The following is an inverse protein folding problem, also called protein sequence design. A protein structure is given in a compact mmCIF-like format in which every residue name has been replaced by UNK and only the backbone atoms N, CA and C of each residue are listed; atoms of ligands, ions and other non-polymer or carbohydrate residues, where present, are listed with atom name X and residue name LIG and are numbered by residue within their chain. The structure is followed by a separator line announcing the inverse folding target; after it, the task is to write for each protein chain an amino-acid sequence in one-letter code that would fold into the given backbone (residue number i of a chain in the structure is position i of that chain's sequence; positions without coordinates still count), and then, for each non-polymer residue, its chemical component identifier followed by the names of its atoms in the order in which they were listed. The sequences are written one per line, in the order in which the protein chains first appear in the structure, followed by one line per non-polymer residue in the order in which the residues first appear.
data_IF_749871499225
#
_entry.id   IF_749871499225
#
_cell.length_a   1.000
_cell.length_b   1.000
_cell.length_c   1.000
_cell.angle_alpha   90.00
_cell.angle_beta   90.00
_cell.angle_gamma   90.00
#
_symmetry.space_group_name_H-M   'P 1'
#
loop_
_entity.id
_entity.type
_entity.pdbx_description
1 polymer ?
#
# COMPACT_ATOMS: atom_id res chain seq x y z
N UNK A 1 9.91 1.01 11.12
CA UNK A 1 11.89 0.72 10.98
C UNK A 1 12.45 2.21 10.68
N UNK A 2 12.18 2.45 8.95
CA UNK A 2 12.92 3.34 8.39
C UNK A 2 11.83 5.18 8.66
N UNK A 3 10.85 4.62 9.20
CA UNK A 3 10.03 6.32 9.37
C UNK A 3 10.82 7.06 9.75
N UNK A 4 9.95 8.35 8.77
CA UNK A 4 11.00 9.74 8.91
C UNK A 4 12.30 9.37 8.42
N UNK A 5 13.00 9.04 7.75
CA UNK A 5 13.70 8.77 6.86
C UNK A 5 13.92 9.34 5.05
N UNK A 6 13.58 10.56 5.77
CA UNK A 6 13.27 11.97 4.55
C UNK A 6 14.28 12.10 3.37
N UNK A 7 15.31 11.38 3.65
CA UNK A 7 16.23 11.67 2.83
C UNK A 7 16.66 10.36 2.52
N UNK A 8 15.95 8.69 2.01
CA UNK A 8 16.26 7.75 1.68
C UNK A 8 15.83 7.95 0.62
N UNK A 9 16.59 7.49 -0.51
CA UNK A 9 15.99 7.24 -2.00
C UNK A 9 15.80 5.99 -2.30
N UNK A 10 16.95 5.46 -1.95
CA UNK A 10 16.38 3.69 -2.22
C UNK A 10 17.35 3.04 -1.09
N UNK A 11 16.81 1.65 -1.13
CA UNK A 11 17.25 0.59 0.21
C UNK A 11 17.04 -0.69 -0.42
N UNK A 12 18.40 -1.51 0.06
CA UNK A 12 18.69 -2.77 -0.50
C UNK A 12 17.89 -3.76 1.01
N UNK A 13 17.13 -4.40 0.81
CA UNK A 13 16.37 -5.29 1.62
C UNK A 13 16.49 -6.90 1.12
N UNK A 14 17.28 -7.38 0.17
CA UNK A 14 17.63 -8.84 -0.35
C UNK A 14 18.24 -9.30 1.14
N UNK A 15 17.85 -10.22 1.14
CA UNK A 15 18.10 -11.13 2.30
C UNK A 15 17.55 -11.05 4.39
N UNK A 16 16.75 -10.05 4.19
CA UNK A 16 16.12 -9.80 5.20
C UNK A 16 14.91 -10.38 5.71
N UNK A 17 15.19 -11.26 6.65
CA UNK A 17 14.21 -12.07 7.32
C UNK A 17 12.90 -11.57 7.87
N UNK A 18 11.50 -11.61 7.12
CA UNK A 18 10.32 -11.12 7.76
C UNK A 18 9.26 -12.18 8.55
N UNK A 19 9.72 -13.29 8.17
CA UNK A 19 8.69 -14.47 8.59
C UNK A 19 7.86 -14.32 9.58
N UNK A 20 8.46 -13.88 10.83
CA UNK A 20 8.00 -13.70 11.96
C UNK A 20 7.60 -12.04 12.54
N UNK A 21 7.18 -11.28 11.34
CA UNK A 21 6.45 -9.93 11.76
C UNK A 21 5.22 -10.18 11.70
N UNK A 22 4.66 -9.33 12.76
CA UNK A 22 3.23 -9.76 12.81
C UNK A 22 2.68 -8.27 11.93
N UNK A 23 3.81 -7.12 12.87
CA UNK A 23 3.36 -5.52 12.51
C UNK A 23 4.52 -5.25 11.65
N UNK A 24 4.05 -4.21 10.23
CA UNK A 24 4.63 -3.59 9.60
C UNK A 24 4.43 -2.22 9.61
N UNK A 25 3.71 -1.67 10.74
CA UNK A 25 3.01 -0.35 10.48
C UNK A 25 4.39 0.70 10.58
N UNK A 26 4.35 1.43 9.56
CA UNK A 26 4.76 3.01 9.50
C UNK A 26 6.09 2.07 9.07
N UNK A 27 6.24 1.47 8.28
CA UNK A 27 7.99 1.13 8.02
C UNK A 27 8.58 1.69 7.23
N UNK A 28 7.91 2.59 6.24
CA UNK A 28 8.49 3.34 5.08
C UNK A 28 7.86 4.77 5.42
N UNK A 29 7.30 4.69 6.51
CA UNK A 29 6.18 6.11 6.54
C UNK A 29 7.17 7.79 7.10
N UNK A 30 6.70 8.48 5.88
CA UNK A 30 7.53 9.91 5.38
C UNK A 30 9.05 9.42 4.99
N UNK A 31 9.11 8.53 4.57
CA UNK A 31 10.30 8.39 3.50
C UNK A 31 9.88 9.29 2.44
N UNK A 32 9.96 10.64 2.30
CA UNK A 32 9.62 11.44 1.33
C UNK A 32 10.09 11.56 0.00
N UNK A 33 11.73 10.93 0.00
CA UNK A 33 12.76 11.01 -1.46
C UNK A 33 12.61 9.04 -1.44
N UNK A 34 12.07 8.54 -1.42
CA UNK A 34 11.96 7.20 -1.79
C UNK A 34 11.22 7.21 -2.95
N UNK A 35 11.89 6.55 -4.09
CA UNK A 35 10.99 6.52 -5.48
C UNK A 35 10.90 4.89 -6.12
N UNK A 36 11.51 4.10 -5.65
CA UNK A 36 11.56 2.62 -5.59
C UNK A 36 11.84 1.85 -4.51
N UNK A 37 11.52 1.20 -3.94
CA UNK A 37 11.66 0.13 -2.76
C UNK A 37 11.23 -1.75 -3.50
N UNK A 38 12.64 -2.70 -3.74
CA UNK A 38 12.36 -4.17 -3.64
C UNK A 38 12.09 -4.75 -2.22
N UNK A 39 10.61 -5.22 -2.19
CA UNK A 39 10.08 -6.10 -1.29
C UNK A 39 9.84 -7.28 -1.92
N UNK A 40 10.43 -8.19 -2.43
CA UNK A 40 10.02 -9.24 -2.97
C UNK A 40 10.58 -10.55 -2.11
N UNK A 41 11.64 -10.28 -1.41
CA UNK A 41 12.06 -11.17 -0.34
C UNK A 41 10.92 -11.10 1.10
N UNK A 42 10.37 -10.10 1.46
CA UNK A 42 9.09 -10.24 2.15
C UNK A 42 8.52 -11.08 2.18
N UNK A 43 8.44 -12.12 3.20
CA UNK A 43 7.14 -12.93 4.11
C UNK A 43 6.12 -11.86 5.02
N UNK A 44 5.00 -11.89 3.93
CA UNK A 44 4.16 -10.93 4.77
C UNK A 44 3.12 -11.81 5.77
N UNK A 45 2.94 -13.15 5.74
CA UNK A 45 1.44 -13.63 6.00
C UNK A 45 1.13 -13.90 7.07
N UNK A 46 2.35 -13.70 7.92
CA UNK A 46 1.59 -13.52 9.65
C UNK A 46 1.38 -12.05 10.09
N UNK A 47 1.39 -11.03 8.51
CA UNK A 47 1.11 -9.79 9.37
C UNK A 47 -0.02 -9.40 9.16
N UNK A 48 -0.82 -8.59 10.14
CA UNK A 48 -1.97 -8.28 10.72
C UNK A 48 -2.31 -7.21 10.42
N UNK A 49 -0.99 -6.17 10.61
CA UNK A 49 -1.27 -4.48 10.56
C UNK A 49 -0.36 -4.76 9.08
N UNK A 50 -0.44 -3.31 8.53
CA UNK A 50 0.05 -2.99 7.53
C UNK A 50 -0.33 -1.18 7.58
N UNK A 51 -0.76 -0.57 9.00
CA UNK A 51 -0.83 0.89 8.92
C UNK A 51 0.19 1.75 9.09
N UNK A 52 -0.52 2.81 7.70
CA UNK A 52 0.58 3.82 7.07
C UNK A 52 1.93 3.17 6.62
N UNK A 53 2.14 2.11 6.30
CA UNK A 53 3.63 1.85 5.80
C UNK A 53 4.26 2.32 4.73
N UNK A 54 3.05 3.05 3.68
CA UNK A 54 3.89 3.64 3.06
C UNK A 54 3.35 5.30 2.92
N UNK A 55 2.52 5.99 3.67
CA UNK A 55 2.19 7.02 4.35
C UNK A 55 3.07 8.18 4.32
N UNK A 56 2.95 9.18 3.37
CA UNK A 56 3.99 10.43 3.22
C UNK A 56 5.38 9.75 2.08
N UNK A 57 5.57 8.51 1.59
CA UNK A 57 6.14 8.25 0.72
C UNK A 57 5.98 9.45 -0.72
N UNK A 58 6.49 10.88 -0.60
CA UNK A 58 5.73 11.74 -1.61
C UNK A 58 6.27 11.03 -3.31
N UNK A 59 7.77 10.54 -3.02
CA UNK A 59 8.55 10.55 -4.42
C UNK A 59 8.30 9.44 -4.98
N UNK A 60 7.49 8.53 -4.51
CA UNK A 60 7.24 7.08 -4.48
C UNK A 60 6.16 6.85 -5.85
N UNK A 61 7.11 6.40 -6.95
CA UNK A 61 6.02 5.96 -8.18
C UNK A 61 5.32 5.23 -8.76
N UNK A 62 6.07 4.24 -8.32
CA UNK A 62 5.87 2.89 -8.77
C UNK A 62 5.96 1.61 -7.24
N UNK A 63 5.47 0.55 -6.85
CA UNK A 63 5.58 -0.34 -6.18
C UNK A 63 5.05 -1.48 -5.98
N UNK A 64 6.22 -2.50 -6.40
CA UNK A 64 5.30 -3.87 -6.82
C UNK A 64 5.00 -4.44 -5.69
N UNK A 65 3.84 -4.90 -5.24
CA UNK A 65 3.50 -5.96 -3.90
C UNK A 65 2.68 -7.31 -4.61
N UNK A 66 3.12 -7.76 -5.60
CA UNK A 66 2.67 -9.38 -6.26
C UNK A 66 3.16 -10.48 -5.30
N UNK A 67 4.26 -10.19 -3.94
CA UNK A 67 4.75 -11.07 -3.15
C UNK A 67 3.99 -11.26 -1.84
N UNK A 68 3.05 -9.95 -1.78
CA UNK A 68 2.35 -10.04 -0.12
C UNK A 68 1.41 -10.69 0.07
N UNK A 69 1.50 -12.05 0.95
CA UNK A 69 0.36 -12.43 1.19
C UNK A 69 -0.38 -11.83 2.50
N UNK A 70 -1.71 -11.88 2.52
CA UNK A 70 -2.09 -10.55 2.88
C UNK A 70 -3.59 -11.20 3.88
N UNK A 71 -3.72 -12.55 3.45
CA UNK A 71 -4.77 -13.52 4.12
C UNK A 71 -5.17 -13.25 5.71
N UNK A 72 -3.98 -12.76 6.68
CA UNK A 72 -3.97 -12.56 8.11
C UNK A 72 -4.54 -10.92 8.29
N UNK A 73 -3.97 -10.28 7.11
CA UNK A 73 -4.12 -8.66 7.80
C UNK A 73 -5.44 -8.26 7.84
N UNK A 74 -5.40 -7.24 8.83
CA UNK A 74 -6.80 -6.94 9.61
C UNK A 74 -6.95 -5.28 9.35
N UNK A 75 -5.72 -4.82 9.56
CA UNK A 75 -5.81 -3.21 9.11
C UNK A 75 -4.74 -3.05 8.27
N UNK A 76 -5.48 -2.10 7.33
CA UNK A 76 -4.62 -1.33 6.19
C UNK A 76 -4.71 0.29 6.29
N UNK A 77 -5.18 0.80 7.15
CA UNK A 77 -5.73 2.29 7.55
C UNK A 77 -4.24 3.33 6.99
N UNK A 78 -4.23 3.88 6.25
CA UNK A 78 -3.44 5.24 5.25
C UNK A 78 -2.22 4.43 4.94
N UNK A 79 -2.10 3.37 4.39
CA UNK A 79 -1.29 2.72 4.16
C UNK A 79 -0.43 3.06 2.82
N UNK A 80 -1.35 4.15 1.84
CA UNK A 80 -0.16 4.70 0.97
C UNK A 80 -0.86 6.45 1.06
N UNK A 81 -1.35 6.55 2.19
CA UNK A 81 -1.75 8.31 2.36
C UNK A 81 -0.81 9.17 1.79
N UNK A 82 -0.94 9.80 1.03
CA UNK A 82 -0.22 11.36 0.60
C UNK A 82 0.78 10.70 -0.14
N UNK A 83 0.91 9.38 -0.59
CA UNK A 83 1.93 9.17 -2.11
C UNK A 83 1.80 9.95 -3.09
N UNK A 84 1.89 11.28 -3.51
CA UNK A 84 1.53 12.30 -4.66
C UNK A 84 2.16 11.85 -5.47
N UNK A 85 2.82 10.97 -5.77
CA UNK A 85 3.69 10.52 -7.43
C UNK A 85 3.14 9.41 -7.71
N UNK A 86 2.65 8.31 -6.84
CA UNK A 86 1.79 7.32 -7.64
C UNK A 86 0.79 7.18 -8.22
N UNK A 87 1.30 6.39 -9.30
CA UNK A 87 0.18 6.81 -10.51
C UNK A 87 -0.47 5.45 -10.96
N UNK A 88 0.53 4.83 -10.67
CA UNK A 88 -0.59 3.21 -10.85
C UNK A 88 -0.30 2.20 -9.53
N UNK A 89 -1.45 1.58 -9.38
CA UNK A 89 -0.80 0.84 -8.07
C UNK A 89 -1.91 -0.53 -8.34
N UNK A 90 -1.35 -2.03 -8.43
CA UNK A 90 -2.22 -3.04 -8.44
C UNK A 90 -2.02 -3.58 -7.19
N UNK A 91 -3.42 -3.86 -6.75
CA UNK A 91 -3.58 -4.54 -5.34
C UNK A 91 -4.65 -5.80 -5.68
N UNK A 92 -4.13 -6.24 -6.70
CA UNK A 92 -5.64 -7.48 -7.47
C UNK A 92 -5.28 -8.98 -6.40
N UNK A 93 -3.91 -8.77 -6.20
CA UNK A 93 -3.28 -10.27 -5.56
C UNK A 93 -3.70 -9.57 -3.81
N UNK A 94 -4.24 -8.56 -3.42
CA UNK A 94 -4.67 -9.22 -2.00
C UNK A 94 -5.92 -9.40 -1.65
N UNK A 95 -6.25 -10.27 -0.47
CA UNK A 95 -6.93 -10.86 0.32
C UNK A 95 -7.39 -10.22 1.56
N UNK A 96 -8.07 -9.30 1.04
CA UNK A 96 -9.29 -8.40 2.31
C UNK A 96 -10.33 -9.26 3.17
N UNK A 97 -10.16 -10.21 3.12
CA UNK A 97 -11.97 -10.70 4.04
C UNK A 97 -11.72 -10.53 5.10
N UNK A 98 -10.31 -10.04 5.86
CA UNK A 98 -10.38 -10.15 7.36
C UNK A 98 -9.69 -8.72 7.65
N UNK A 99 -10.08 -7.99 6.82
CA UNK A 99 -9.44 -6.29 7.05
C UNK A 99 -10.97 -5.66 7.56
N UNK A 100 -10.82 -4.51 8.56
CA UNK A 100 -11.82 -4.11 9.11
C UNK A 100 -11.58 -2.66 8.55
N UNK A 101 -10.72 -1.98 9.02
CA UNK A 101 -10.42 -0.49 8.19
C UNK A 101 -9.54 0.02 7.13
N UNK A 102 -10.08 0.51 6.21
CA UNK A 102 -9.19 0.98 4.90
C UNK A 102 -9.68 2.65 5.11
N UNK A 103 -9.77 2.99 5.91
CA UNK A 103 -9.73 4.56 6.09
C UNK A 103 -8.82 5.51 5.84
N UNK A 104 -8.75 6.46 4.94
CA UNK A 104 -7.56 6.77 4.09
C UNK A 104 -6.36 6.45 3.79
N UNK A 105 -6.89 4.83 2.88
CA UNK A 105 -5.88 4.02 2.72
C UNK A 105 -5.42 5.10 1.03
N UNK A 106 -5.69 5.72 0.57
CA UNK A 106 -5.47 6.36 -0.96
C UNK A 106 -5.76 7.66 -0.60
N UNK A 107 -6.06 8.22 0.33
CA UNK A 107 -6.24 9.60 0.12
C UNK A 107 -4.53 10.33 0.45
N UNK A 108 -5.12 11.51 -0.25
CA UNK A 108 -3.83 12.21 -1.09
C UNK A 108 -3.05 11.81 -2.04
N UNK A 109 -3.61 10.47 -2.98
CA UNK A 109 -2.49 10.52 -3.78
C UNK A 109 -3.35 10.41 -5.25
N UNK A 110 -2.62 12.14 -5.29
CA UNK A 110 -3.38 13.22 -6.32
C UNK A 110 -3.29 12.62 -7.53
N UNK A 111 -2.05 11.60 -7.88
CA UNK A 111 -1.49 11.39 -9.16
C UNK A 111 -1.81 10.16 -9.83
N UNK A 112 -2.17 8.98 -8.62
CA UNK A 112 -2.63 8.34 -9.03
C UNK A 112 -4.28 7.89 -9.81
N UNK A 113 -3.70 7.59 -11.09
CA UNK A 113 -4.72 7.36 -12.28
C UNK A 113 -5.21 6.11 -12.21
N UNK A 114 -4.60 5.00 -11.91
CA UNK A 114 -5.30 3.39 -12.09
C UNK A 114 -5.19 2.72 -10.95
N UNK A 115 -5.96 2.14 -10.48
CA UNK A 115 -5.93 0.96 -9.36
C UNK A 115 -6.75 0.36 -9.51
N UNK A 116 -6.19 -1.22 -9.45
CA UNK A 116 -6.64 -2.17 -9.12
C UNK A 116 -6.96 -2.58 -8.08
N UNK A 117 -8.36 -2.83 -7.40
CA UNK A 117 -8.68 -3.51 -6.47
C UNK A 117 -9.31 -4.80 -6.52
N UNK A 118 -9.55 -4.99 -7.49
CA UNK A 118 -10.47 -6.08 -8.08
C UNK A 118 -10.41 -7.58 -7.09
N UNK A 119 -9.84 -7.64 -6.32
CA UNK A 119 -9.59 -8.87 -5.01
C UNK A 119 -10.60 -8.38 -3.92
N UNK A 120 -10.61 -6.82 -3.48
CA UNK A 120 -11.37 -6.46 -2.15
C UNK A 120 -12.20 -7.06 -1.91
N UNK A 121 -12.27 -7.86 -0.81
CA UNK A 121 -14.16 -8.30 0.16
C UNK A 121 -13.69 -7.07 1.13
N UNK A 122 -14.74 -6.48 1.08
CA UNK A 122 -15.20 -5.30 1.97
C UNK A 122 -16.20 -5.67 2.48
N UNK A 123 -17.06 -7.23 3.17
CA UNK A 123 -18.26 -7.72 3.87
C UNK A 123 -17.42 -7.13 5.15
N UNK A 124 -16.43 -7.02 5.72
CA UNK A 124 -16.12 -7.04 7.10
C UNK A 124 -15.41 -6.08 7.49
N UNK A 125 -15.58 -5.00 6.61
CA UNK A 125 -14.48 -3.38 6.48
C UNK A 125 -15.61 -2.16 7.13
N UNK A 126 -15.47 -1.99 8.45
CA UNK A 126 -16.88 -1.32 9.17
C UNK A 126 -15.54 0.24 8.87
N UNK A 127 -14.90 0.33 8.51
CA UNK A 127 -14.33 2.00 8.43
C UNK A 127 -13.87 2.22 6.27
N UNK A 128 -14.06 3.25 5.90
CA UNK A 128 -13.78 3.44 4.73
C UNK A 128 -13.68 5.12 4.27
N UNK A 129 -13.83 5.85 6.11
CA UNK A 129 -13.70 7.25 5.47
C UNK A 129 -12.48 7.61 4.79
N UNK A 130 -12.82 8.23 3.75
CA UNK A 130 -11.32 9.20 3.64
C UNK A 130 -11.09 8.52 2.33
N UNK A 131 -11.52 7.48 2.13
CA UNK A 131 -10.56 6.07 1.64
C UNK A 131 -9.51 6.86 0.22
N UNK A 132 -10.50 7.95 -1.17
CA UNK A 132 -10.43 8.97 -1.59
C UNK A 132 -10.54 9.86 -1.66
N UNK A 133 -10.33 10.61 -0.48
CA UNK A 133 -10.22 11.69 -0.49
C UNK A 133 -8.98 12.42 -1.27
N UNK A 134 -9.07 13.21 -1.80
CA UNK A 134 -7.95 14.31 -2.61
C UNK A 134 -7.25 13.08 -3.73
N UNK A 135 -7.85 12.18 -4.50
CA UNK A 135 -7.45 11.62 -5.24
C UNK A 135 -7.63 11.93 -6.80
N UNK A 136 -7.22 13.03 -7.16
CA UNK A 136 -7.45 13.87 -8.51
C UNK A 136 -7.62 13.52 -9.63
N UNK A 137 -6.53 12.28 -9.79
CA UNK A 137 -6.25 11.82 -11.20
C UNK A 137 -6.88 10.69 -11.14
N UNK A 138 -7.74 10.18 -10.12
CA UNK A 138 -7.83 8.84 -10.16
C UNK A 138 -9.23 8.69 -11.55
N UNK A 139 -9.32 8.08 -12.42
CA UNK A 139 -10.21 7.72 -13.69
C UNK A 139 -10.66 6.55 -13.46
N UNK A 140 -10.11 5.18 -13.02
CA UNK A 140 -10.16 3.83 -13.01
C UNK A 140 -9.76 3.22 -11.71
N UNK A 141 -11.10 2.55 -11.46
CA UNK A 141 -11.07 1.70 -10.27
C UNK A 141 -11.57 0.15 -10.60
N UNK A 142 -10.51 -1.09 -10.66
CA UNK A 142 -11.11 -2.41 -10.77
C UNK A 142 -10.03 -3.13 -11.84
N UNK A 143 -10.53 -4.19 -12.48
CA UNK A 143 -9.63 -4.67 -13.70
C UNK A 143 -9.93 -4.07 -14.96
N UNK A 144 -8.12 -3.75 -15.47
CA UNK A 144 -8.51 -3.55 -16.69
C UNK A 144 -9.08 -4.75 -18.08
N UNK A 145 -9.86 -4.22 -18.38
CA UNK A 145 -10.44 -5.45 -19.43
C UNK A 145 -9.41 -5.53 -20.44
N UNK A 146 -9.41 -6.44 -21.11
CA UNK A 146 -8.20 -6.75 -22.14
C UNK A 146 -8.85 -6.07 -23.03
N UNK A 147 -8.30 -5.52 -23.59
CA UNK A 147 -8.09 -4.50 -25.18
C UNK A 147 -8.36 -5.80 -25.88
N UNK A 148 -9.82 -6.45 -26.54
CA UNK A 148 -9.75 -7.30 -27.82
C UNK A 148 -8.96 -6.88 -29.09
#
# INVERSE_FOLDING_TARGET
MFGECIQLEKLVLSGWNTKSAVYMRGMFENCRSLRTIDLSSFDTKNVINMRNMFAGCEQLRHIELSSFSTGALQDMREMFHNCNCLQTLDLSGFDTKNVTNMSYLFCGCSKLAKLNVSSFDTANVIDMSNMFCRCESLTKVGRESPRF
#
